data_IF_680110924273
#
_entry.id   IF_680110924273
#
_cell.length_a   1.000
_cell.length_b   1.000
_cell.length_c   1.000
_cell.angle_alpha   90.00
_cell.angle_beta   90.00
_cell.angle_gamma   90.00
#
_symmetry.space_group_name_H-M   'P 1'
#
loop_
_entity.id
_entity.type
_entity.pdbx_description
1 polymer ?
#
# COMPACT_ATOMS: atom_id res chain seq x y z
N UNK A 1 -10.80 4.43 25.38
CA UNK A 1 -10.28 2.79 24.23
C UNK A 1 -11.11 3.69 22.94
N UNK A 2 -12.47 3.50 23.39
CA UNK A 2 -13.69 3.41 22.32
C UNK A 2 -13.03 4.35 20.92
N UNK A 3 -12.40 5.51 21.22
CA UNK A 3 -11.93 6.37 19.90
C UNK A 3 -11.17 5.74 18.87
N UNK A 4 -10.00 4.76 19.28
CA UNK A 4 -9.14 4.15 19.16
C UNK A 4 -9.62 3.00 18.28
N UNK A 5 -10.58 2.43 18.67
CA UNK A 5 -11.19 1.28 18.27
C UNK A 5 -12.05 1.73 16.72
N UNK A 6 -13.15 2.57 16.56
CA UNK A 6 -13.02 3.36 16.23
C UNK A 6 -12.95 3.64 14.64
N UNK A 7 -11.52 4.35 14.71
CA UNK A 7 -10.05 4.33 14.30
C UNK A 7 -9.97 3.04 13.56
N UNK A 8 -9.15 2.10 13.96
CA UNK A 8 -8.83 1.14 13.35
C UNK A 8 -9.63 0.16 12.45
N UNK A 9 -10.75 0.29 13.05
CA UNK A 9 -12.34 -0.48 12.39
C UNK A 9 -12.33 0.73 11.09
N UNK A 10 -12.10 1.48 11.09
CA UNK A 10 -12.76 2.72 9.70
C UNK A 10 -11.70 2.74 9.13
N UNK A 11 -10.29 2.68 9.51
CA UNK A 11 -8.88 2.16 8.62
C UNK A 11 -9.02 0.78 7.58
N UNK A 12 -9.29 -0.11 8.40
CA UNK A 12 -9.96 -1.18 7.97
C UNK A 12 -10.79 -1.25 7.20
N UNK A 13 -11.81 -0.56 7.39
CA UNK A 13 -13.19 -0.80 6.35
C UNK A 13 -12.14 0.33 4.84
N UNK A 14 -11.65 1.19 4.75
CA UNK A 14 -11.17 1.72 3.63
C UNK A 14 -10.18 1.27 2.92
N UNK A 15 -8.72 0.51 3.71
CA UNK A 15 -7.77 -0.42 3.24
C UNK A 15 -8.01 -1.30 2.48
N UNK A 16 -9.25 -2.39 2.75
CA UNK A 16 -9.82 -3.70 2.18
C UNK A 16 -10.17 -3.66 0.98
N UNK A 17 -10.74 -2.79 0.65
CA UNK A 17 -11.38 -2.39 -0.79
C UNK A 17 -10.56 -2.39 -1.44
N UNK A 18 -9.59 -1.18 -1.49
CA UNK A 18 -8.79 -0.36 -1.94
C UNK A 18 -7.54 -1.81 -2.21
N UNK A 19 -7.19 -2.18 -1.40
CA UNK A 19 -6.12 -3.49 -1.37
C UNK A 19 -6.25 -4.52 -2.80
N UNK A 20 -8.19 -4.87 -2.25
CA UNK A 20 -8.48 -5.77 -3.41
C UNK A 20 -8.48 -5.69 -4.80
N UNK A 21 -8.96 -3.98 -4.75
CA UNK A 21 -8.44 -3.31 -6.05
C UNK A 21 -7.36 -4.01 -7.12
N UNK A 22 -6.40 -3.12 -5.95
CA UNK A 22 -5.48 -3.39 -6.71
C UNK A 22 -4.69 -5.07 -6.61
N UNK A 23 -5.16 -5.63 -6.14
CA UNK A 23 -4.97 -7.39 -6.28
C UNK A 23 -4.96 -7.73 -7.41
N UNK A 24 -7.29 -7.30 -7.64
CA UNK A 24 -7.31 -7.53 -9.10
C UNK A 24 -7.12 -7.04 -10.04
N UNK A 25 -6.30 -5.49 -10.31
CA UNK A 25 -5.71 -5.17 -11.70
C UNK A 25 -4.58 -5.49 -11.80
N UNK A 26 -3.41 -6.32 -10.42
CA UNK A 26 -1.86 -7.52 -10.59
C UNK A 26 -2.68 -8.27 -11.51
N UNK A 27 -3.68 -9.04 -11.49
CA UNK A 27 -4.31 -10.23 -11.48
C UNK A 27 -4.81 -9.56 -12.83
N UNK A 28 -5.47 -8.99 -13.65
CA UNK A 28 -5.47 -8.64 -14.82
C UNK A 28 -4.12 -8.60 -15.59
N UNK A 29 -3.19 -7.82 -15.08
CA UNK A 29 -2.11 -7.48 -15.98
C UNK A 29 -0.92 -8.51 -15.88
N UNK A 30 -0.86 -9.20 -14.92
CA UNK A 30 -0.37 -10.60 -14.74
C UNK A 30 -0.70 -11.67 -15.64
N UNK A 31 -2.03 -11.93 -15.64
CA UNK A 31 -2.86 -12.81 -16.20
C UNK A 31 -1.96 -12.98 -18.10
N UNK A 32 -1.56 -13.88 -18.55
CA UNK A 32 -0.96 -14.46 -19.53
C UNK A 32 -2.02 -13.96 -20.86
N UNK A 33 -2.35 -12.92 -21.31
CA UNK A 33 -3.18 -12.78 -22.29
C UNK A 33 -2.29 -12.30 -23.98
N UNK A 34 -1.50 -12.99 -24.80
CA UNK A 34 -1.03 -12.61 -25.57
C UNK A 34 0.40 -11.53 -25.50
N UNK A 35 0.84 -10.93 -26.28
CA UNK A 35 2.19 -10.27 -26.19
C UNK A 35 1.74 -8.99 -26.39
N UNK A 36 0.33 -8.63 -25.81
CA UNK A 36 -0.01 -7.35 -25.82
C UNK A 36 0.51 -6.65 -24.56
N UNK A 37 0.56 -7.03 -23.66
CA UNK A 37 0.53 -6.68 -21.67
C UNK A 37 2.29 -6.91 -21.76
N UNK A 38 3.18 -7.01 -23.34
CA UNK A 38 4.23 -6.77 -22.25
C UNK A 38 5.21 -5.41 -22.74
N UNK A 39 4.37 -3.97 -23.02
CA UNK A 39 4.25 -2.78 -23.33
C UNK A 39 4.79 -2.34 -22.13
N UNK A 40 5.96 -1.44 -22.24
CA UNK A 40 6.24 -0.10 -20.99
C UNK A 40 5.69 0.20 -20.18
N UNK A 41 4.18 0.69 -20.99
CA UNK A 41 3.26 0.99 -20.72
C UNK A 41 2.65 0.24 -19.03
N UNK A 42 2.12 -0.91 -19.96
CA UNK A 42 1.58 -1.95 -18.57
C UNK A 42 2.60 -2.21 -17.47
N UNK A 43 4.17 -2.16 -17.85
CA UNK A 43 5.32 -2.54 -16.92
C UNK A 43 4.59 -1.49 -15.70
N UNK A 44 4.72 0.22 -16.48
CA UNK A 44 4.73 1.07 -15.37
C UNK A 44 3.05 1.08 -14.55
N UNK A 45 2.00 0.18 -14.89
CA UNK A 45 0.63 -0.08 -14.29
C UNK A 45 1.30 -1.25 -13.19
N UNK A 46 2.16 -1.77 -13.56
CA UNK A 46 2.17 -2.89 -12.10
C UNK A 46 3.49 -1.98 -11.73
N UNK A 47 4.24 -1.66 -11.78
CA UNK A 47 4.88 -0.64 -10.67
C UNK A 47 4.29 0.37 -9.75
N UNK A 48 2.94 1.13 -10.44
CA UNK A 48 2.22 1.86 -9.75
C UNK A 48 0.88 1.07 -8.47
N UNK A 49 0.61 -0.07 -8.95
CA UNK A 49 -0.45 -0.85 -7.95
C UNK A 49 1.08 -1.14 -6.74
N UNK A 50 1.99 -2.12 -7.52
CA UNK A 50 3.22 -2.35 -6.38
C UNK A 50 3.25 -1.23 -5.34
N UNK A 51 3.74 -0.18 -5.76
CA UNK A 51 3.73 1.17 -4.68
C UNK A 51 2.64 1.58 -4.04
N UNK A 52 1.46 1.30 -4.33
CA UNK A 52 0.65 1.91 -4.02
C UNK A 52 -0.03 0.55 -3.07
N UNK A 53 0.41 -0.62 -3.17
CA UNK A 53 0.04 -1.94 -2.15
C UNK A 53 0.90 -1.90 -1.45
N UNK A 54 2.04 -1.52 -0.93
CA UNK A 54 3.42 -1.07 -0.61
C UNK A 54 3.00 -0.17 0.41
N UNK A 55 2.20 0.83 0.21
CA UNK A 55 1.75 2.28 1.23
C UNK A 55 0.75 1.81 1.53
N UNK A 56 -0.53 0.97 0.89
CA UNK A 56 -1.29 0.41 2.20
C UNK A 56 -1.08 -0.41 3.10
N UNK A 57 -0.26 -1.63 2.78
CA UNK A 57 0.55 -2.64 4.04
C UNK A 57 1.22 -2.18 4.70
N UNK A 58 2.01 -0.91 4.65
CA UNK A 58 2.81 -0.24 5.47
C UNK A 58 2.20 0.06 6.46
N UNK A 59 1.03 1.36 5.72
CA UNK A 59 0.26 2.34 6.59
C UNK A 59 -0.39 1.49 7.38
N UNK A 60 -1.18 0.72 7.62
CA UNK A 60 -2.10 -0.25 8.11
C UNK A 60 -1.18 -1.06 8.94
N UNK A 61 0.23 -1.83 8.94
CA UNK A 61 0.74 -2.37 9.81
C UNK A 61 1.36 -1.41 10.77
N UNK A 62 1.70 -0.09 10.05
CA UNK A 62 2.67 0.22 11.63
C UNK A 62 1.53 2.22 11.85
N UNK A 63 0.57 1.88 11.44
CA UNK A 63 -0.04 3.22 11.71
C UNK A 63 -1.51 2.72 12.35
N UNK A 64 -2.27 1.77 11.71
CA UNK A 64 -3.46 1.40 11.93
C UNK A 64 -3.46 -0.02 13.38
N UNK A 65 -2.84 -1.06 12.97
CA UNK A 65 -2.47 -1.92 14.13
C UNK A 65 -2.10 -1.79 15.41
N UNK A 66 -1.56 -0.60 15.99
CA UNK A 66 -1.21 0.01 17.34
C UNK A 66 -2.25 0.83 17.66
N UNK A 67 -3.22 1.06 16.76
CA UNK A 67 -4.48 1.55 17.29
C UNK A 67 -5.45 0.28 17.72
N UNK A 68 -5.31 -0.89 17.62
CA UNK A 68 -6.07 -2.46 18.07
C UNK A 68 -6.44 -2.11 19.38
N UNK A 69 -7.56 -2.40 20.07
CA UNK A 69 -7.29 -2.40 21.47
C UNK A 69 -6.50 -2.96 22.23
N UNK A 70 -6.64 -4.38 21.58
CA UNK A 70 -6.35 -5.49 22.09
C UNK A 70 -4.48 -6.16 22.06
N UNK A 71 -4.08 -5.43 21.13
CA UNK A 71 -2.92 -6.13 20.49
C UNK A 71 -1.95 -4.99 20.81
N UNK A 72 -1.91 -3.65 20.71
CA UNK A 72 -1.27 -2.60 20.67
C UNK A 72 0.04 -2.25 21.01
N UNK A 73 0.11 -2.54 22.18
CA UNK A 73 1.06 -2.24 23.09
C UNK A 73 2.44 -3.44 22.92
N UNK A 74 1.71 -5.23 23.06
CA UNK A 74 2.38 -6.04 22.63
C UNK A 74 2.93 -4.88 21.27
N UNK A 75 2.07 -5.30 20.08
CA UNK A 75 3.07 -4.91 18.87
C UNK A 75 3.94 -3.75 18.73
N UNK A 76 3.68 -2.92 19.59
CA UNK A 76 4.63 -1.68 19.52
C UNK A 76 6.06 -2.35 20.27
N UNK A 77 6.03 -2.69 21.20
CA UNK A 77 7.06 -3.60 22.24
C UNK A 77 7.86 -4.31 21.63
N UNK A 78 7.01 -5.44 20.18
CA UNK A 78 7.64 -6.31 19.79
C UNK A 78 8.52 -5.89 18.36
N UNK A 79 8.40 -4.38 17.98
CA UNK A 79 9.25 -3.59 16.71
C UNK A 79 10.23 -2.90 17.06
N UNK A 80 11.69 -3.42 17.05
CA UNK A 80 12.79 -2.65 17.14
C UNK A 80 11.81 -0.62 16.30
N UNK A 81 12.53 0.15 17.15
CA UNK A 81 12.77 1.26 16.71
C UNK A 81 12.79 1.44 15.18
N UNK A 82 14.61 0.68 14.40
CA UNK A 82 14.46 1.16 13.34
C UNK A 82 13.89 1.04 12.24
N UNK A 83 12.62 0.05 12.70
CA UNK A 83 11.46 -0.35 11.48
C UNK A 83 10.39 0.63 11.48
N UNK A 84 10.52 1.21 12.71
CA UNK A 84 9.55 2.57 12.38
C UNK A 84 9.85 3.63 11.80
N UNK A 85 11.57 3.71 11.74
CA UNK A 85 12.21 4.78 11.03
C UNK A 85 11.93 4.70 9.50
N UNK A 86 12.29 3.11 9.32
CA UNK A 86 12.36 2.88 7.63
C UNK A 86 10.77 2.91 6.96
N UNK A 87 9.80 2.60 8.18
CA UNK A 87 8.77 2.72 7.74
C UNK A 87 7.87 3.59 7.22
N UNK A 88 8.54 4.48 8.12
CA UNK A 88 7.61 6.31 7.98
C UNK A 88 8.56 7.00 6.39
N UNK A 89 10.06 6.63 6.21
CA UNK A 89 10.77 6.79 5.36
C UNK A 89 10.42 6.83 4.28
N UNK A 90 9.90 5.70 4.13
CA UNK A 90 9.44 4.85 2.86
C UNK A 90 8.03 5.21 2.46
N UNK A 91 7.12 5.30 3.75
CA UNK A 91 5.82 6.17 3.66
C UNK A 91 5.88 7.57 3.03
N UNK A 92 7.11 8.66 3.66
CA UNK A 92 6.71 9.60 3.37
C UNK A 92 7.28 9.78 1.92
N UNK A 93 7.94 8.91 1.09
CA UNK A 93 8.53 8.83 -0.53
C UNK A 93 7.66 8.31 -1.50
N UNK A 94 7.06 7.15 -0.87
CA UNK A 94 5.81 6.22 -1.84
C UNK A 94 4.98 7.28 -2.52
N UNK A 95 4.42 8.18 -1.71
CA UNK A 95 3.47 9.01 -2.72
C UNK A 95 3.97 9.21 -3.76
N UNK A 96 5.50 10.23 -3.37
CA UNK A 96 6.45 11.41 -4.36
C UNK A 96 6.50 9.88 -5.82
N UNK A 97 6.92 8.83 -5.40
CA UNK A 97 6.94 7.83 -6.87
C UNK A 97 5.80 7.28 -7.15
N UNK A 98 4.73 7.88 -6.76
CA UNK A 98 3.38 6.91 -7.22
C UNK A 98 3.42 8.68 -8.23
N UNK A 99 3.16 9.53 -7.81
CA UNK A 99 3.19 10.69 -8.73
C UNK A 99 4.16 10.63 -9.94
N UNK A 100 4.96 10.44 -10.04
CA UNK A 100 6.23 10.26 -10.80
C UNK A 100 6.04 9.22 -11.96
N UNK A 101 5.30 7.69 -11.13
CA UNK A 101 4.84 6.99 -12.03
C UNK A 101 3.61 7.00 -13.13
N UNK A 102 2.65 8.36 -12.32
CA UNK A 102 1.92 8.48 -13.01
C UNK A 102 1.90 9.57 -14.03
N UNK A 103 2.69 10.24 -13.80
CA UNK A 103 3.43 11.33 -14.55
C UNK A 103 4.10 10.48 -16.36
N UNK A 104 4.93 9.83 -15.87
CA UNK A 104 5.43 8.98 -16.63
C UNK A 104 4.24 7.66 -17.12
N UNK A 105 3.39 7.49 -17.03
CA UNK A 105 2.23 6.77 -17.19
C UNK A 105 1.66 7.53 -18.73
N UNK A 106 1.27 8.53 -17.95
CA UNK A 106 0.67 9.97 -18.60
C UNK A 106 1.64 10.09 -20.03
N UNK A 107 2.78 10.20 -19.93
CA UNK A 107 3.70 10.44 -21.22
C UNK A 107 3.93 9.44 -22.04
N UNK A 108 3.74 7.80 -21.58
CA UNK A 108 3.61 6.42 -22.68
C UNK A 108 2.68 6.45 -23.07
N UNK A 109 1.62 7.27 -23.15
CA UNK A 109 0.24 7.04 -23.62
C UNK A 109 -0.05 7.94 -24.96
#
# INVERSE_FOLDING_TARGET
MHYRTWIFVLETIIVLPTLVLYIVELRILLTPRGNEYNSSFYKLFIAFAVTDITGLVLSHFFYAVPLAPDIAEAYVSSLPTWSYTIANALLFYLPTVADFLNIAIALNR
#
